data_IF_183774089053
#
_entry.id   IF_183774089053
#
_cell.length_a   1.000
_cell.length_b   1.000
_cell.length_c   1.000
_cell.angle_alpha   90.00
_cell.angle_beta   90.00
_cell.angle_gamma   90.00
#
_symmetry.space_group_name_H-M   'P 1'
#
loop_
_entity.id
_entity.type
_entity.pdbx_description
1 polymer ?
#
# COMPACT_ATOMS: atom_id res chain seq x y z
N UNK A 1 -28.48 7.43 -20.41
CA UNK A 1 -27.35 6.47 -20.17
C UNK A 1 -26.29 7.73 -20.04
N UNK A 2 -25.92 7.58 -18.62
CA UNK A 2 -24.67 8.23 -17.54
C UNK A 2 -23.55 7.46 -17.95
N UNK A 3 -22.89 7.68 -18.48
CA UNK A 3 -21.35 6.52 -18.97
C UNK A 3 -20.35 7.66 -18.16
N UNK A 4 -20.15 6.72 -17.01
CA UNK A 4 -18.67 6.39 -16.32
C UNK A 4 -18.09 7.70 -16.23
N UNK A 5 -18.30 8.90 -15.35
CA UNK A 5 -17.31 9.44 -14.72
C UNK A 5 -16.01 9.16 -13.73
N UNK A 6 -16.59 8.23 -13.30
CA UNK A 6 -15.62 7.92 -12.01
C UNK A 6 -14.33 7.27 -12.48
N UNK A 7 -13.88 6.55 -13.63
CA UNK A 7 -12.54 6.57 -14.05
C UNK A 7 -11.81 7.56 -14.36
N UNK A 8 -12.26 8.27 -14.47
CA UNK A 8 -11.48 9.46 -15.20
C UNK A 8 -10.80 10.25 -13.60
N UNK A 9 -11.58 10.10 -12.72
CA UNK A 9 -11.16 11.04 -11.59
C UNK A 9 -10.08 10.26 -11.41
N UNK A 10 -9.85 9.04 -10.84
CA UNK A 10 -8.93 8.15 -10.47
C UNK A 10 -7.76 8.09 -11.23
N UNK A 11 -7.74 7.98 -12.20
CA UNK A 11 -6.54 8.23 -12.87
C UNK A 11 -6.18 9.41 -13.18
N UNK A 12 -6.29 10.85 -12.35
CA UNK A 12 -5.91 11.95 -12.51
C UNK A 12 -4.77 11.37 -10.79
N UNK A 13 -5.38 11.10 -10.25
CA UNK A 13 -4.77 10.85 -8.80
C UNK A 13 -3.84 9.87 -8.82
N UNK A 14 -4.19 8.75 -9.72
CA UNK A 14 -2.90 7.57 -9.54
C UNK A 14 -1.73 8.67 -10.27
N UNK A 15 -2.15 9.44 -11.33
CA UNK A 15 -0.80 10.52 -12.00
C UNK A 15 -0.14 11.20 -10.93
N UNK A 16 -0.87 12.00 -10.26
CA UNK A 16 -0.57 12.77 -9.19
C UNK A 16 0.62 11.60 -8.41
N UNK A 17 0.46 10.91 -7.97
CA UNK A 17 0.82 10.00 -6.95
C UNK A 17 2.17 9.58 -7.59
N UNK A 18 1.91 8.90 -8.95
CA UNK A 18 3.09 8.78 -9.65
C UNK A 18 4.29 9.81 -9.97
N UNK A 19 3.75 11.25 -10.33
CA UNK A 19 4.52 12.73 -10.11
C UNK A 19 5.48 12.79 -8.73
N UNK A 20 4.47 12.40 -7.71
CA UNK A 20 5.35 12.78 -6.62
C UNK A 20 6.40 11.83 -6.11
N UNK A 21 5.92 10.56 -6.44
CA UNK A 21 6.99 9.30 -6.31
C UNK A 21 7.97 9.82 -7.26
N UNK A 22 8.45 10.32 -8.07
CA UNK A 22 8.92 10.54 -9.20
C UNK A 22 10.18 12.06 -8.31
N UNK A 23 9.21 12.81 -7.82
CA UNK A 23 9.80 14.11 -7.08
C UNK A 23 10.76 13.45 -5.98
N UNK A 24 10.31 12.26 -5.05
CA UNK A 24 11.53 11.52 -4.27
C UNK A 24 12.83 10.69 -5.04
N UNK A 25 12.67 10.99 -6.21
CA UNK A 25 13.60 10.44 -6.35
C UNK A 25 14.56 9.19 -6.05
N UNK A 26 15.96 9.36 -5.08
CA UNK A 26 16.59 8.82 -4.75
C UNK A 26 16.42 7.92 -3.29
N UNK A 27 15.09 8.57 -3.01
CA UNK A 27 14.48 8.15 -1.57
C UNK A 27 13.38 6.82 -1.69
N UNK A 28 12.99 6.59 -2.92
CA UNK A 28 12.13 5.84 -3.47
C UNK A 28 13.03 4.18 -3.28
N UNK A 29 12.63 3.25 -2.74
CA UNK A 29 13.37 2.29 -2.98
C UNK A 29 12.06 1.34 -3.31
N UNK A 30 11.92 0.72 -4.91
CA UNK A 30 11.25 -0.36 -5.38
C UNK A 30 11.90 -1.55 -5.33
N UNK A 31 10.74 -2.28 -4.78
CA UNK A 31 10.37 -3.44 -4.79
C UNK A 31 9.97 -4.73 -5.66
N UNK A 32 9.70 -5.50 -5.90
CA UNK A 32 8.62 -6.75 -6.72
C UNK A 32 8.31 -7.33 -5.00
N UNK A 33 6.77 -7.70 -5.28
CA UNK A 33 6.08 -9.08 -4.88
C UNK A 33 6.96 -10.18 -4.76
N UNK A 34 7.35 -10.98 -3.98
CA UNK A 34 7.77 -12.45 -4.19
C UNK A 34 7.51 -13.02 -4.11
N UNK A 35 6.10 -12.84 -5.04
CA UNK A 35 5.45 -13.98 -5.53
C UNK A 35 4.59 -13.82 -6.64
N UNK A 36 4.39 -15.17 -7.43
CA UNK A 36 3.45 -15.05 -8.59
C UNK A 36 2.32 -15.78 -8.63
N UNK A 37 2.57 -17.29 -7.55
CA UNK A 37 1.03 -17.58 -7.59
C UNK A 37 0.73 -17.51 -5.87
N UNK A 38 -1.03 -18.19 -6.38
CA UNK A 38 -1.57 -18.13 -4.76
C UNK A 38 -0.71 -19.42 -3.95
N UNK A 39 0.20 -19.93 -4.35
CA UNK A 39 0.66 -21.17 -2.92
C UNK A 39 1.77 -20.27 -2.77
N UNK A 40 2.70 -19.62 -3.31
CA UNK A 40 3.73 -19.08 -2.84
C UNK A 40 3.37 -17.92 -2.25
N UNK A 41 1.62 -17.30 -2.04
CA UNK A 41 1.32 -16.21 -1.17
C UNK A 41 1.37 -17.01 -0.12
N UNK A 42 0.73 -17.91 -0.14
CA UNK A 42 0.17 -18.66 1.00
C UNK A 42 1.34 -19.17 1.90
N UNK A 43 2.38 -19.72 1.33
CA UNK A 43 4.19 -20.33 2.18
C UNK A 43 4.38 -18.73 2.40
N UNK A 44 4.36 -17.97 2.02
CA UNK A 44 4.88 -15.92 2.59
C UNK A 44 3.81 -16.25 3.91
N UNK A 45 2.58 -16.08 3.84
CA UNK A 45 2.22 -15.51 5.09
C UNK A 45 2.52 -16.29 6.15
N UNK A 46 2.37 -17.82 5.55
CA UNK A 46 2.79 -18.97 6.89
C UNK A 46 4.45 -18.06 7.15
N UNK A 47 5.50 -17.91 6.42
CA UNK A 47 6.70 -18.14 6.78
C UNK A 47 6.84 -16.59 8.12
N UNK A 48 6.40 -15.38 7.34
CA UNK A 48 6.13 -13.98 7.61
C UNK A 48 5.08 -14.30 9.21
N UNK A 49 4.33 -15.44 9.62
CA UNK A 49 3.31 -15.48 10.68
C UNK A 49 1.89 -14.71 10.32
N UNK A 50 1.93 -13.83 9.11
CA UNK A 50 0.81 -13.27 8.63
C UNK A 50 -0.35 -14.01 8.43
N UNK A 51 -0.37 -14.99 9.36
CA UNK A 51 -2.05 -15.89 9.58
C UNK A 51 -3.17 -14.80 9.78
N UNK A 52 -4.19 -15.01 9.12
CA UNK A 52 -5.11 -13.94 9.44
C UNK A 52 -6.23 -14.19 10.23
N UNK A 53 -5.49 -13.45 11.19
CA UNK A 53 -6.34 -13.23 12.48
C UNK A 53 -7.64 -13.12 12.43
N UNK A 54 -8.55 -14.48 12.26
CA UNK A 54 -10.22 -14.12 12.25
C UNK A 54 -10.34 -14.15 13.88
N UNK A 55 -11.09 -12.67 13.49
CA UNK A 55 -11.91 -12.67 14.62
C UNK A 55 -11.00 -11.92 15.97
N UNK A 56 -9.85 -12.29 15.80
CA UNK A 56 -8.51 -11.55 17.16
C UNK A 56 -9.31 -10.67 17.78
N UNK A 57 -9.57 -10.69 19.50
CA UNK A 57 -9.45 -9.46 19.88
C UNK A 57 -8.59 -8.13 20.02
N UNK A 58 -8.92 -7.11 19.59
CA UNK A 58 -7.88 -5.89 19.91
C UNK A 58 -6.88 -6.00 20.43
N UNK A 59 -5.18 -6.48 20.05
CA UNK A 59 -4.19 -6.38 20.80
C UNK A 59 -4.19 -5.04 20.96
N UNK A 60 -3.72 -4.57 22.55
CA UNK A 60 -3.04 -3.59 22.77
C UNK A 60 -1.65 -3.83 22.63
N UNK A 61 -1.34 -3.32 22.17
CA UNK A 61 0.50 -3.01 22.25
C UNK A 61 0.69 -1.78 23.33
N UNK A 62 1.76 -2.10 24.35
CA UNK A 62 2.06 -1.10 24.99
C UNK A 62 3.65 -0.26 24.22
N UNK A 63 3.56 1.03 24.94
CA UNK A 63 4.86 1.58 24.29
C UNK A 63 5.76 1.37 24.36
N UNK A 64 6.50 0.42 25.35
CA UNK A 64 7.66 -0.15 25.34
C UNK A 64 7.95 -1.67 25.04
N UNK A 65 6.73 -1.80 23.90
CA UNK A 65 6.84 -3.34 22.92
C UNK A 65 6.62 -2.51 21.87
N UNK A 66 5.99 -1.40 21.36
CA UNK A 66 6.42 -0.59 20.28
C UNK A 66 7.55 -0.33 19.46
N UNK A 67 7.87 -1.28 18.90
CA UNK A 67 9.03 -1.10 17.84
C UNK A 67 9.08 0.20 16.77
N UNK A 68 7.79 0.88 16.29
CA UNK A 68 7.74 2.11 15.34
C UNK A 68 6.19 2.49 15.73
N UNK A 69 5.90 3.41 16.20
CA UNK A 69 4.84 3.93 15.21
C UNK A 69 4.73 5.17 14.71
N UNK A 70 3.52 4.33 13.55
CA UNK A 70 3.24 5.13 11.97
C UNK A 70 1.61 6.02 12.50
N UNK A 71 1.99 6.95 11.81
CA UNK A 71 0.65 7.67 11.77
C UNK A 71 -0.08 7.70 13.19
N UNK A 72 0.52 8.39 13.94
CA UNK A 72 -0.18 8.98 15.11
C UNK A 72 -0.58 10.16 14.42
N UNK A 73 -1.99 10.50 15.90
CA UNK A 73 -3.13 11.43 15.62
C UNK A 73 -2.68 12.69 15.28
N UNK A 74 -1.35 12.96 15.52
CA UNK A 74 -0.51 14.33 15.49
C UNK A 74 0.08 14.30 14.27
N UNK A 75 0.16 13.26 13.74
CA UNK A 75 0.88 13.26 12.25
C UNK A 75 0.25 12.66 11.09
N UNK A 76 0.89 13.08 10.04
CA UNK A 76 -0.42 12.50 9.00
C UNK A 76 -0.27 11.39 8.97
N UNK A 77 -1.91 10.60 8.46
CA UNK A 77 -1.99 9.33 8.24
C UNK A 77 -2.97 9.04 7.08
N UNK A 78 -2.91 8.25 6.02
CA UNK A 78 -3.62 8.02 5.07
C UNK A 78 -3.38 6.60 4.42
N UNK A 79 -4.85 5.71 3.98
CA UNK A 79 -4.68 4.64 3.62
C UNK A 79 -5.89 5.35 2.56
N UNK A 80 -5.54 4.71 1.48
CA UNK A 80 -6.07 5.16 0.02
C UNK A 80 -6.07 3.40 -0.63
N UNK A 81 -7.01 2.99 -1.44
CA UNK A 81 -7.31 2.41 -2.54
C UNK A 81 -7.54 3.09 -3.68
N UNK A 82 -6.97 3.21 -4.84
CA UNK A 82 -7.20 3.99 -6.11
C UNK A 82 -7.49 2.74 -7.59
N UNK A 83 -8.16 2.98 -8.20
CA UNK A 83 -8.22 2.17 -9.08
C UNK A 83 -8.30 3.10 -10.45
N UNK A 84 -8.48 2.14 -11.42
CA UNK A 84 -8.16 2.26 -12.85
C UNK A 84 -8.54 1.17 -14.04
N UNK A 85 -9.15 1.54 -14.96
CA UNK A 85 -8.88 0.50 -16.05
C UNK A 85 -8.00 0.44 -17.25
N UNK A 86 -7.40 1.79 -17.07
CA UNK A 86 -5.63 1.55 -17.32
C UNK A 86 -4.70 0.86 -17.26
N UNK A 87 -4.48 0.08 -17.76
CA UNK A 87 -3.50 -0.91 -17.01
C UNK A 87 -2.26 -0.09 -16.90
N UNK A 88 -1.83 1.19 -18.35
CA UNK A 88 -0.84 1.93 -18.41
C UNK A 88 -0.35 2.43 -16.70
N UNK A 89 -1.42 2.73 -16.39
CA UNK A 89 -1.19 3.41 -14.89
C UNK A 89 -1.02 2.75 -13.47
N UNK A 90 -0.83 1.36 -13.91
CA UNK A 90 -0.60 0.39 -12.80
C UNK A 90 0.72 0.03 -13.29
N UNK A 91 1.60 -0.42 -12.22
CA UNK A 91 2.98 -1.64 -12.19
C UNK A 91 2.32 -2.51 -11.53
N UNK A 92 2.74 -3.35 -12.23
CA UNK A 92 2.18 -4.92 -11.88
C UNK A 92 3.30 -5.23 -10.60
N UNK A 93 2.85 -5.94 -9.42
CA UNK A 93 3.63 -6.28 -8.52
C UNK A 93 4.69 -5.28 -8.15
N UNK A 94 4.70 -4.17 -8.11
CA UNK A 94 5.51 -3.20 -7.83
C UNK A 94 5.08 -2.54 -6.33
N UNK A 95 6.32 -2.44 -5.57
CA UNK A 95 5.71 -2.06 -4.08
C UNK A 95 7.18 -0.95 -4.05
N UNK A 96 6.32 0.50 -3.61
CA UNK A 96 7.49 1.31 -4.15
C UNK A 96 7.47 1.83 -1.97
N UNK A 97 8.72 1.29 -1.47
CA UNK A 97 8.71 2.30 0.19
C UNK A 97 9.47 3.89 -0.17
N UNK A 98 9.34 4.62 0.25
CA UNK A 98 9.16 5.50 0.28
C UNK A 98 9.63 6.32 2.10
N UNK A 99 10.87 6.07 2.47
CA UNK A 99 11.15 6.51 3.33
C UNK A 99 12.00 5.82 4.42
N UNK A 100 12.60 5.91 5.16
CA UNK A 100 13.31 4.58 6.24
C UNK A 100 12.39 3.66 6.29
N UNK A 101 13.18 1.89 5.78
CA UNK A 101 12.37 1.36 5.98
C UNK A 101 12.24 0.88 7.91
N UNK A 102 11.67 -0.27 8.05
CA UNK A 102 11.55 -0.33 9.50
C UNK A 102 12.86 -0.90 10.41
N UNK A 103 13.61 -0.89 9.95
CA UNK A 103 15.32 -1.30 10.91
C UNK A 103 15.66 0.08 11.11
N UNK A 104 15.48 1.08 10.00
CA UNK A 104 15.77 2.21 10.46
C UNK A 104 14.90 3.20 10.99
N UNK A 105 14.08 3.13 11.25
CA UNK A 105 12.54 3.45 12.17
C UNK A 105 12.73 3.46 13.56
N UNK A 106 13.55 2.41 13.93
CA UNK A 106 12.83 1.59 15.16
C UNK A 106 12.91 2.61 16.53
N UNK A 107 11.79 3.14 17.25
CA UNK A 107 11.93 3.62 18.21
C UNK A 107 11.15 5.17 17.63
N UNK A 108 11.27 5.34 16.51
CA UNK A 108 10.46 6.84 16.09
C UNK A 108 8.99 6.89 15.81
N UNK A 109 8.44 7.97 15.52
CA UNK A 109 7.40 8.01 15.48
C UNK A 109 7.26 8.65 13.76
N UNK A 110 6.61 8.03 12.79
CA UNK A 110 6.49 8.37 11.65
C UNK A 110 5.00 8.68 10.59
N UNK A 111 4.83 9.63 9.73
CA UNK A 111 3.82 9.72 9.07
C UNK A 111 3.79 8.92 8.13
N UNK A 112 2.28 8.23 8.49
CA UNK A 112 2.37 7.15 7.06
C UNK A 112 1.18 7.46 6.14
N UNK A 113 1.42 6.30 4.68
CA UNK A 113 0.43 6.31 3.81
C UNK A 113 0.62 5.01 3.19
N UNK A 114 -0.76 4.28 3.39
CA UNK A 114 -0.62 3.18 2.26
C UNK A 114 -1.46 3.58 1.11
N UNK A 115 -1.20 3.17 -0.01
CA UNK A 115 -1.73 3.26 -1.35
C UNK A 115 -1.77 2.17 -2.39
N UNK A 116 -2.84 1.73 -2.42
CA UNK A 116 -3.00 0.39 -3.39
C UNK A 116 -3.00 1.10 -4.75
N UNK A 117 -2.67 0.42 -5.56
CA UNK A 117 -3.35 0.96 -6.94
C UNK A 117 -3.83 -0.10 -7.75
N UNK A 118 -4.39 -0.22 -8.14
CA UNK A 118 -5.51 -1.36 -8.83
C UNK A 118 -5.63 -1.17 -10.66
N UNK A 119 -5.03 -2.33 -11.06
CA UNK A 119 -5.37 -1.92 -12.88
C UNK A 119 -7.07 -3.27 -12.39
N UNK A 120 -8.14 -2.49 -13.00
CA UNK A 120 -9.28 -3.55 -12.97
C UNK A 120 -10.05 -3.74 -14.09
N UNK A 121 -10.47 -4.90 -14.95
CA UNK A 121 -11.20 -5.12 -15.53
C UNK A 121 -12.46 -4.47 -15.90
N UNK A 122 -12.98 -4.21 -16.85
CA UNK A 122 -14.15 -3.46 -17.04
C UNK A 122 -15.53 -4.51 -16.54
N UNK A 123 -15.42 -5.82 -16.77
CA UNK A 123 -16.26 -6.80 -16.77
C UNK A 123 -16.30 -7.24 -14.78
N UNK A 124 -15.45 -6.61 -14.08
CA UNK A 124 -15.16 -6.81 -12.73
C UNK A 124 -16.42 -6.45 -11.63
N UNK A 125 -17.74 -5.88 -12.52
CA UNK A 125 -19.16 -5.61 -11.84
C UNK A 125 -20.35 -5.93 -13.06
N UNK A 126 -19.95 -7.33 -13.78
CA UNK A 126 -20.99 -7.56 -14.24
C UNK A 126 -21.15 -8.88 -13.73
#
# INVERSE_FOLDING_TARGET
>A
MATVTGSTAFNNQIKRVKSILEEWGEGVNRLCAPFNTRDEIERFKQKVGLVQRQGGKPTIVMSEDTAVELGHPQDASINLVLWTHNPDLVEDKAIHLCGPDLNRAHGTRLPYAQLILLAVREDFYA
#
